data_IF_785723906754
#
_entry.id   IF_785723906754
#
_cell.length_a   1.000
_cell.length_b   1.000
_cell.length_c   1.000
_cell.angle_alpha   90.00
_cell.angle_beta   90.00
_cell.angle_gamma   90.00
#
_symmetry.space_group_name_H-M   'P 1'
#
loop_
_entity.id
_entity.type
_entity.pdbx_description
1 polymer ?
#
# COMPACT_ATOMS: atom_id res chain seq x y z
N UNK A 1 -0.35 -24.28 -9.14
CA UNK A 1 -0.38 -23.06 -9.35
C UNK A 1 0.30 -22.23 -8.46
N UNK A 2 0.60 -22.63 -6.54
CA UNK A 2 0.91 -21.53 -5.75
C UNK A 2 2.24 -22.02 -6.08
N UNK A 3 3.23 -22.71 -6.63
CA UNK A 3 4.52 -22.67 -6.92
C UNK A 3 5.25 -21.40 -8.35
N UNK A 4 4.27 -21.26 -9.15
CA UNK A 4 4.66 -20.89 -10.13
C UNK A 4 4.15 -19.39 -9.80
N UNK A 5 3.30 -19.09 -9.34
CA UNK A 5 2.77 -17.92 -8.59
C UNK A 5 3.63 -17.28 -7.66
N UNK A 6 4.32 -17.71 -6.05
CA UNK A 6 6.03 -17.84 -6.06
C UNK A 6 6.60 -17.30 -7.08
N UNK A 7 7.08 -18.22 -8.09
CA UNK A 7 8.06 -18.37 -9.14
C UNK A 7 8.39 -16.70 -9.23
N UNK A 8 6.95 -16.14 -9.85
CA UNK A 8 6.58 -15.01 -10.56
C UNK A 8 6.93 -13.78 -9.75
N UNK A 9 6.70 -13.60 -8.97
CA UNK A 9 6.68 -12.72 -7.66
C UNK A 9 7.99 -12.82 -6.70
N UNK A 10 8.86 -13.60 -7.19
CA UNK A 10 10.36 -14.22 -6.12
C UNK A 10 11.31 -13.73 -7.28
N UNK A 11 10.65 -13.33 -8.60
CA UNK A 11 11.72 -13.91 -9.70
C UNK A 11 12.83 -12.20 -9.90
N UNK A 12 14.04 -12.11 -10.22
CA UNK A 12 15.20 -11.17 -9.69
C UNK A 12 14.48 -9.61 -10.32
N UNK A 13 13.25 -9.70 -11.72
CA UNK A 13 13.51 -9.12 -12.40
C UNK A 13 11.30 -7.88 -11.88
N UNK A 14 10.45 -9.19 -10.82
CA UNK A 14 9.70 -8.78 -10.79
C UNK A 14 9.56 -7.68 -10.07
N UNK A 15 10.50 -7.01 -9.41
CA UNK A 15 10.51 -5.41 -9.12
C UNK A 15 10.54 -4.24 -9.94
N UNK A 16 11.78 -4.21 -11.19
CA UNK A 16 11.75 -3.57 -12.54
C UNK A 16 10.69 -3.59 -13.17
N UNK A 17 9.89 -4.66 -13.12
CA UNK A 17 8.82 -4.66 -14.18
C UNK A 17 7.71 -4.19 -13.27
N UNK A 18 7.32 -4.54 -12.03
CA UNK A 18 6.54 -3.41 -11.31
C UNK A 18 6.46 -2.28 -11.36
N UNK A 19 7.98 -1.72 -11.26
CA UNK A 19 8.29 -0.44 -11.20
C UNK A 19 8.13 0.26 -12.95
N UNK A 20 8.59 -0.27 -13.56
CA UNK A 20 7.76 -0.26 -15.14
C UNK A 20 6.59 -0.42 -15.38
N UNK A 21 5.78 -0.83 -14.56
CA UNK A 21 4.28 -0.42 -14.91
C UNK A 21 3.73 0.34 -14.54
N UNK A 22 4.43 0.38 -12.94
CA UNK A 22 3.55 1.56 -12.41
C UNK A 22 3.85 2.78 -12.75
N UNK A 23 5.49 3.51 -13.64
CA UNK A 23 5.48 4.57 -14.34
C UNK A 23 4.74 4.39 -15.33
N UNK A 24 4.25 3.53 -16.22
CA UNK A 24 3.63 3.41 -17.47
C UNK A 24 2.01 3.96 -16.74
N UNK A 25 1.55 2.98 -16.07
CA UNK A 25 0.69 3.40 -15.45
C UNK A 25 -0.31 4.88 -14.98
N UNK A 26 0.84 5.37 -13.91
CA UNK A 26 1.03 6.93 -14.15
C UNK A 26 1.31 7.66 -14.55
N UNK A 27 2.01 7.28 -15.88
CA UNK A 27 2.14 8.08 -17.06
C UNK A 27 1.24 7.94 -17.54
N UNK A 28 0.12 7.22 -18.35
CA UNK A 28 -0.77 7.09 -18.82
C UNK A 28 -1.79 7.98 -18.25
N UNK A 29 -2.18 7.94 -17.03
CA UNK A 29 -2.73 8.70 -16.63
C UNK A 29 -3.16 10.51 -16.52
N UNK A 30 -1.38 10.77 -16.18
CA UNK A 30 -1.57 12.51 -16.61
C UNK A 30 -1.45 12.65 -18.18
N UNK A 31 -1.29 11.80 -19.01
CA UNK A 31 -1.19 11.91 -20.14
C UNK A 31 -2.50 12.34 -20.89
N UNK A 32 -3.69 11.72 -20.30
CA UNK A 32 -4.72 12.36 -20.67
C UNK A 32 -5.58 13.85 -20.44
N UNK A 33 -5.06 14.78 -21.07
CA UNK A 33 -5.26 16.24 -20.51
C UNK A 33 -7.18 16.50 -19.99
N UNK A 34 -7.98 15.85 -21.01
CA UNK A 34 -9.43 16.31 -20.32
C UNK A 34 -9.97 15.63 -19.39
N UNK A 35 -9.71 14.09 -19.16
CA UNK A 35 -10.65 13.06 -18.28
C UNK A 35 -9.67 12.04 -17.92
N UNK A 36 -8.73 12.03 -16.87
CA UNK A 36 -7.99 11.06 -16.33
C UNK A 36 -9.16 10.19 -15.70
N UNK A 37 -10.14 10.50 -15.69
CA UNK A 37 -11.31 9.26 -14.78
C UNK A 37 -10.94 7.98 -15.21
N UNK A 38 -11.07 7.59 -16.64
CA UNK A 38 -11.04 6.54 -16.69
C UNK A 38 -9.52 4.98 -16.04
N UNK A 39 -8.45 5.87 -15.73
CA UNK A 39 -7.15 5.37 -14.97
C UNK A 39 -7.69 5.24 -13.79
N UNK A 40 -7.92 6.29 -13.03
CA UNK A 40 -8.33 6.91 -11.86
C UNK A 40 -9.57 5.98 -11.11
N UNK A 41 -10.49 5.92 -12.07
CA UNK A 41 -11.71 5.06 -11.57
C UNK A 41 -11.82 4.07 -10.30
N UNK A 42 -12.72 3.50 -9.51
CA UNK A 42 -12.79 2.42 -8.86
C UNK A 42 -12.23 1.23 -9.01
N UNK A 43 -12.74 1.00 -10.25
CA UNK A 43 -12.53 -0.05 -10.99
C UNK A 43 -11.08 -0.04 -12.50
N UNK A 44 -10.63 1.12 -12.02
CA UNK A 44 -9.69 1.38 -13.00
C UNK A 44 -7.98 0.58 -13.19
N UNK A 45 -7.03 0.59 -14.19
CA UNK A 45 -5.76 -0.06 -14.38
C UNK A 45 -5.33 0.48 -12.31
N UNK A 46 -5.25 1.45 -12.23
CA UNK A 46 -4.61 1.98 -10.91
C UNK A 46 -4.70 0.91 -9.80
N UNK A 47 -6.45 1.08 -9.65
CA UNK A 47 -6.95 0.21 -8.16
C UNK A 47 -6.87 -1.35 -8.66
N UNK A 48 -6.47 -1.81 -10.04
CA UNK A 48 -6.42 -3.16 -10.07
C UNK A 48 -4.91 -3.52 -9.56
N UNK A 49 -3.66 -2.42 -10.09
CA UNK A 49 -2.59 -2.48 -10.12
C UNK A 49 -2.24 -2.43 -8.29
N UNK A 50 -2.47 -1.45 -7.78
CA UNK A 50 -2.58 -1.51 -6.29
C UNK A 50 -2.89 -2.15 -5.35
N UNK A 51 -4.14 -2.87 -5.72
CA UNK A 51 -4.84 -4.41 -5.10
C UNK A 51 -3.97 -5.70 -5.32
N UNK A 52 -3.02 -5.67 -6.35
CA UNK A 52 -2.73 -6.39 -6.84
C UNK A 52 -0.72 -6.56 -6.19
N UNK A 53 -0.17 -5.18 -5.92
CA UNK A 53 0.89 -4.81 -4.72
C UNK A 53 0.23 -5.69 -3.43
N UNK A 54 -0.94 -5.24 -3.04
CA UNK A 54 -1.25 -5.71 -1.88
C UNK A 54 -1.10 -6.92 -1.30
N UNK A 55 -2.02 -7.54 -2.62
CA UNK A 55 -1.85 -9.29 -2.76
C UNK A 55 -0.65 -9.26 -2.46
N UNK A 56 0.37 -8.91 -3.08
CA UNK A 56 2.04 -9.43 -3.40
C UNK A 56 2.11 -9.17 -1.43
N UNK A 57 2.06 -8.12 -0.98
CA UNK A 57 2.56 -7.59 0.25
C UNK A 57 2.17 -9.16 0.95
N UNK A 58 1.03 -9.12 1.19
CA UNK A 58 0.07 -10.18 1.94
C UNK A 58 0.74 -11.55 1.71
N UNK A 59 1.55 -12.17 0.60
CA UNK A 59 2.12 -13.20 0.05
C UNK A 59 3.45 -13.22 0.74
N UNK A 60 4.03 -12.32 -0.13
CA UNK A 60 5.73 -12.21 0.92
C UNK A 60 5.67 -11.97 2.31
N UNK A 61 4.34 -11.72 3.01
CA UNK A 61 4.47 -11.41 4.82
C UNK A 61 4.54 -12.96 4.97
N UNK A 62 3.28 -13.85 4.44
CA UNK A 62 3.44 -15.28 4.61
C UNK A 62 4.38 -16.18 4.52
N UNK A 63 5.27 -16.13 3.27
CA UNK A 63 6.60 -16.67 3.22
C UNK A 63 7.86 -16.08 3.74
N UNK A 64 7.41 -14.87 4.39
CA UNK A 64 8.20 -14.44 5.32
C UNK A 64 8.08 -15.32 6.66
N UNK A 65 6.95 -15.02 7.13
CA UNK A 65 6.58 -15.91 8.56
C UNK A 65 7.09 -17.56 8.68
N UNK A 66 6.64 -18.33 7.20
CA UNK A 66 7.40 -19.71 7.16
C UNK A 66 8.85 -19.97 7.50
N UNK A 67 9.73 -19.18 7.15
CA UNK A 67 11.04 -19.02 7.30
C UNK A 67 11.65 -17.91 8.74
N UNK A 68 10.92 -17.23 9.38
CA UNK A 68 10.87 -16.97 10.47
C UNK A 68 9.64 -16.67 11.31
N UNK A 69 8.87 -17.59 11.98
CA UNK A 69 7.68 -17.81 12.40
C UNK A 69 7.89 -17.03 13.65
N UNK A 70 7.03 -15.20 13.26
CA UNK A 70 6.40 -14.70 14.64
C UNK A 70 5.16 -14.38 14.09
N UNK A 71 4.01 -14.33 14.87
CA UNK A 71 2.51 -14.02 14.74
C UNK A 71 2.80 -12.39 13.99
N UNK A 72 3.17 -11.67 14.05
CA UNK A 72 3.37 -10.90 13.09
C UNK A 72 3.39 -10.57 11.88
N UNK A 73 4.35 -11.15 11.49
CA UNK A 73 4.26 -11.87 10.03
C UNK A 73 3.04 -11.99 9.57
N UNK A 74 1.85 -13.31 10.08
CA UNK A 74 0.81 -13.45 10.23
C UNK A 74 -0.06 -12.49 9.97
N UNK A 75 -0.28 -11.65 11.04
CA UNK A 75 -1.17 -10.56 10.93
C UNK A 75 -0.54 -9.50 10.05
N UNK A 76 0.13 -9.54 9.97
CA UNK A 76 1.14 -8.15 8.41
C UNK A 76 0.14 -8.91 7.47
N UNK A 77 0.53 -10.47 7.05
CA UNK A 77 -0.02 -11.19 5.87
C UNK A 77 -1.27 -11.34 5.69
N UNK A 78 -2.75 -11.44 6.55
CA UNK A 78 -3.93 -11.25 6.79
C UNK A 78 -4.23 -9.99 6.56
N UNK A 79 -3.52 -8.92 6.79
CA UNK A 79 -4.18 -7.74 7.09
C UNK A 79 -3.59 -6.89 5.40
N UNK A 80 -2.64 -7.53 4.99
CA UNK A 80 -2.93 -6.65 3.34
C UNK A 80 -3.57 -8.01 2.62
N UNK A 81 -3.91 -9.04 2.84
CA UNK A 81 -5.32 -9.54 2.34
C UNK A 81 -6.69 -9.18 2.69
N UNK A 82 -6.75 -8.92 3.72
CA UNK A 82 -7.93 -7.63 3.98
C UNK A 82 -7.74 -6.90 3.19
N UNK A 83 -6.84 -5.92 3.01
CA UNK A 83 -6.52 -4.46 1.98
C UNK A 83 -7.07 -4.93 1.10
N UNK A 84 -6.33 -6.19 0.20
CA UNK A 84 -6.58 -6.13 -1.10
C UNK A 84 -7.98 -6.37 -1.36
N UNK A 85 -8.66 -7.34 -0.62
CA UNK A 85 -10.09 -7.59 -0.46
C UNK A 85 -10.98 -6.29 -0.27
N UNK A 86 -10.84 -4.94 0.38
CA UNK A 86 -11.70 -3.66 0.27
C UNK A 86 -11.13 -3.25 -0.73
N UNK A 87 -9.91 -2.96 -1.31
CA UNK A 87 -9.62 -2.76 -2.45
C UNK A 87 -10.17 -2.78 -3.86
N UNK A 88 -10.67 -4.08 -3.93
CA UNK A 88 -11.00 -5.36 -4.86
C UNK A 88 -12.85 -4.92 -5.15
N UNK A 89 -12.90 -5.22 -3.38
CA UNK A 89 -14.85 -4.79 -3.24
C UNK A 89 -15.42 -4.20 -2.56
N UNK A 90 -14.49 -2.85 -2.03
CA UNK A 90 -14.96 -1.34 -1.92
C UNK A 90 -16.04 -1.73 -0.50
N UNK A 91 -14.80 -2.66 0.61
CA UNK A 91 -15.76 -2.78 1.62
C UNK A 91 -15.82 -1.38 2.19
N UNK A 92 -14.89 -1.02 2.46
CA UNK A 92 -15.20 0.14 3.02
C UNK A 92 -16.24 1.16 2.61
N UNK A 93 -16.78 1.59 1.26
CA UNK A 93 -17.60 2.15 0.62
C UNK A 93 -19.21 1.63 1.20
N UNK A 94 -18.87 0.29 0.87
CA UNK A 94 -20.02 -0.69 1.54
C UNK A 94 -20.73 -0.46 3.00
N UNK A 95 -19.72 -0.21 4.17
CA UNK A 95 -19.62 0.16 5.17
C UNK A 95 -19.84 1.23 5.59
N UNK A 96 -19.95 2.39 4.60
CA UNK A 96 -19.84 3.43 5.10
C UNK A 96 -21.88 3.81 4.87
N UNK A 97 -22.24 3.07 3.51
CA UNK A 97 -23.84 3.08 2.90
C UNK A 97 -24.36 2.53 3.76
N UNK A 98 -23.67 1.24 4.64
CA UNK A 98 -24.44 0.63 5.78
C UNK A 98 -24.47 1.61 7.00
N UNK A 99 -23.68 2.37 7.34
CA UNK A 99 -23.75 3.05 8.61
C UNK A 99 -24.89 4.25 8.56
N UNK A 100 -24.45 4.84 7.61
CA UNK A 100 -25.43 5.94 6.81
C UNK A 100 -27.38 5.27 6.99
N UNK A 101 -26.76 4.35 6.53
CA UNK A 101 -28.49 3.14 6.39
C UNK A 101 -28.92 2.87 7.79
N UNK A 102 -28.20 2.66 8.80
CA UNK A 102 -28.31 2.03 9.97
C UNK A 102 -28.95 3.66 11.16
N UNK A 103 -28.32 4.60 11.10
CA UNK A 103 -27.95 5.68 11.91
C UNK A 103 -29.20 6.75 11.20
N UNK A 104 -29.56 6.72 9.92
CA UNK A 104 -30.41 7.41 9.45
C UNK A 104 -30.17 8.72 9.13
N UNK A 105 -28.49 8.79 8.99
CA UNK A 105 -27.74 10.41 9.13
C UNK A 105 -28.09 10.47 7.47
N UNK A 106 -28.20 11.49 7.10
CA UNK A 106 -27.94 12.52 5.52
C UNK A 106 -26.63 12.49 5.57
N UNK A 107 -26.33 12.07 4.36
CA UNK A 107 -25.23 12.49 3.81
C UNK A 107 -24.87 14.06 3.73
N UNK A 108 -23.94 14.51 4.71
CA UNK A 108 -23.07 16.14 4.47
C UNK A 108 -21.77 15.89 4.24
N UNK A 109 -20.98 17.01 4.12
CA UNK A 109 -19.98 17.20 4.14
C UNK A 109 -18.57 16.58 5.07
N UNK A 110 -19.18 16.24 6.47
CA UNK A 110 -18.77 15.83 7.51
C UNK A 110 -18.68 13.43 7.11
N UNK A 111 -19.84 13.44 7.13
CA UNK A 111 -20.05 12.49 7.03
C UNK A 111 -19.92 11.64 5.75
N UNK A 112 -19.27 12.20 4.72
CA UNK A 112 -19.20 11.79 3.44
C UNK A 112 -17.73 11.36 3.29
N UNK A 113 -16.66 11.67 4.52
CA UNK A 113 -15.52 10.97 4.63
C UNK A 113 -15.27 10.02 5.71
N UNK A 114 -16.66 9.21 5.68
CA UNK A 114 -16.19 8.06 6.66
C UNK A 114 -15.50 6.82 6.48
N UNK A 115 -15.98 6.36 5.14
CA UNK A 115 -14.72 5.71 3.44
C UNK A 115 -13.39 6.10 4.68
N UNK A 116 -13.02 7.54 4.13
CA UNK A 116 -11.85 7.79 4.64
C UNK A 116 -11.25 7.63 5.88
N UNK A 117 -12.18 7.48 6.96
CA UNK A 117 -11.86 7.66 7.89
C UNK A 117 -11.58 5.96 8.64
N UNK A 118 -12.21 5.33 7.38
CA UNK A 118 -12.08 3.68 8.28
C UNK A 118 -11.24 3.63 7.37
N UNK A 119 -10.43 4.08 6.34
CA UNK A 119 -9.11 3.11 6.10
C UNK A 119 -8.36 4.27 6.51
N UNK A 120 -8.05 5.11 7.34
CA UNK A 120 -7.35 5.48 8.50
C UNK A 120 -7.08 4.82 9.47
N UNK A 121 -8.23 4.33 9.74
CA UNK A 121 -8.49 3.23 10.99
C UNK A 121 -7.94 2.07 11.05
N UNK A 122 -7.81 1.61 9.51
CA UNK A 122 -7.23 0.58 9.39
C UNK A 122 -5.59 0.63 9.11
N UNK A 123 -5.19 1.88 8.65
CA UNK A 123 -3.50 2.48 9.01
C UNK A 123 -3.19 2.58 10.20
N UNK A 124 -3.75 3.01 11.04
CA UNK A 124 -3.78 2.92 12.58
C UNK A 124 -3.48 1.45 13.38
N UNK A 125 -4.43 0.56 12.55
CA UNK A 125 -4.18 -0.78 13.29
C UNK A 125 -2.67 -1.60 12.84
N UNK A 126 -2.60 -1.29 11.46
CA UNK A 126 -1.20 -1.67 11.24
C UNK A 126 -0.08 -0.99 11.78
N UNK A 127 -0.26 0.25 11.94
CA UNK A 127 1.10 0.78 12.63
C UNK A 127 0.93 0.40 14.27
N UNK A 128 -0.31 -0.09 15.00
CA UNK A 128 -0.05 0.04 16.20
C UNK A 128 0.53 -1.96 16.22
N UNK A 129 0.12 -2.42 15.10
CA UNK A 129 0.82 -4.16 15.33
C UNK A 129 2.37 -4.39 14.93
N UNK A 130 2.34 -2.99 14.12
CA UNK A 130 4.17 -2.83 13.66
C UNK A 130 4.81 -2.78 14.67
N UNK A 131 4.16 -1.71 15.97
CA UNK A 131 4.60 -1.30 17.04
C UNK A 131 4.96 -2.53 18.07
N UNK A 132 3.69 -3.37 18.45
CA UNK A 132 3.47 -4.53 19.24
C UNK A 132 4.52 -5.49 18.81
N UNK A 133 4.63 -5.16 17.40
CA UNK A 133 5.40 -6.26 16.38
C UNK A 133 7.51 -6.17 16.49
N UNK A 134 7.30 -4.76 17.18
CA UNK A 134 8.43 -3.86 16.81
C UNK A 134 9.65 -4.76 17.23
N UNK A 135 9.58 -5.62 18.20
CA UNK A 135 11.51 -6.12 18.32
C UNK A 135 11.66 -7.81 16.85
N UNK A 136 10.62 -7.84 16.58
CA UNK A 136 10.85 -8.48 14.75
C UNK A 136 11.41 -7.83 14.10
N UNK A 137 10.34 -6.68 13.60
CA UNK A 137 10.43 -5.36 12.91
C UNK A 137 12.13 -5.06 12.88
N UNK A 138 12.68 -4.87 14.21
CA UNK A 138 14.04 -3.85 14.47
C UNK A 138 15.11 -5.01 13.75
N UNK A 139 14.96 -6.57 13.36
CA UNK A 139 15.77 -7.35 13.33
C UNK A 139 16.19 -6.91 11.53
N UNK A 140 15.13 -6.55 10.80
CA UNK A 140 14.88 -6.12 9.47
C UNK A 140 15.12 -4.51 9.47
N UNK A 141 16.00 -3.70 10.55
CA UNK A 141 16.16 -2.41 10.27
C UNK A 141 16.83 -1.82 9.28
N UNK A 142 17.46 -2.75 8.79
CA UNK A 142 18.20 -1.96 7.34
C UNK A 142 16.99 -1.83 6.22
N UNK A 143 16.16 -2.33 6.03
CA UNK A 143 15.03 -2.09 5.00
C UNK A 143 13.80 -1.36 5.90
N UNK A 144 14.12 -0.64 6.75
CA UNK A 144 13.06 0.23 7.81
C UNK A 144 12.62 1.33 7.13
N UNK A 145 13.41 2.15 5.99
CA UNK A 145 13.19 2.98 5.28
C UNK A 145 12.46 2.96 4.23
N UNK A 146 12.40 1.72 3.53
CA UNK A 146 11.27 1.92 2.33
C UNK A 146 9.71 1.10 3.34
N UNK A 147 9.68 0.90 4.42
CA UNK A 147 8.19 0.53 5.26
C UNK A 147 7.84 2.05 5.21
N UNK A 148 8.89 2.89 6.39
CA UNK A 148 8.84 4.21 6.03
C UNK A 148 8.12 5.11 4.70
N UNK A 149 9.07 4.88 3.73
CA UNK A 149 8.16 5.31 2.33
C UNK A 149 6.56 4.98 1.97
N UNK A 150 6.76 3.79 2.25
CA UNK A 150 5.22 3.05 1.98
C UNK A 150 4.49 3.74 3.04
N UNK A 151 4.57 3.80 4.39
CA UNK A 151 3.42 4.15 5.33
C UNK A 151 3.50 5.71 5.06
N UNK A 152 4.73 6.47 4.64
CA UNK A 152 4.90 7.89 4.12
C UNK A 152 3.34 8.40 2.70
N UNK A 153 3.40 7.10 1.77
CA UNK A 153 3.06 7.24 0.36
C UNK A 153 1.20 7.03 1.04
N UNK A 154 0.77 6.11 1.99
CA UNK A 154 0.02 5.72 2.34
C UNK A 154 -0.96 7.13 2.94
N UNK A 155 -0.14 7.59 4.02
CA UNK A 155 -0.24 8.87 4.83
C UNK A 155 -1.08 9.90 4.23
N UNK A 156 -0.23 10.33 2.74
CA UNK A 156 -0.42 11.09 2.20
C UNK A 156 -1.66 10.90 1.21
N UNK A 157 -1.45 9.61 0.33
CA UNK A 157 -3.38 9.57 -0.09
C UNK A 157 -3.69 10.01 1.07
N UNK A 158 -4.69 9.30 2.25
CA UNK A 158 -5.69 9.54 3.17
C UNK A 158 -5.09 10.65 3.56
N UNK A 159 -4.62 11.78 3.45
CA UNK A 159 -4.72 13.22 3.85
C UNK A 159 -5.37 13.75 2.46
N UNK A 160 -5.00 13.55 1.25
CA UNK A 160 -5.46 13.89 0.16
C UNK A 160 -7.45 14.01 0.08
N UNK A 161 -7.09 12.61 0.50
CA UNK A 161 -9.01 12.16 0.51
C UNK A 161 -9.55 13.27 1.29
N UNK A 162 -9.24 12.84 2.92
CA UNK A 162 -9.76 13.63 3.64
C UNK A 162 -9.55 15.75 3.48
N UNK A 163 -9.14 16.08 2.31
CA UNK A 163 -8.77 17.34 2.37
C UNK A 163 -9.88 17.79 1.11
N UNK A 164 -9.63 16.68 0.00
CA UNK A 164 -10.09 16.85 -1.54
C UNK A 164 -11.14 17.99 -1.77
N UNK A 165 -12.17 17.74 -0.61
CA UNK A 165 -13.35 18.40 -0.80
C UNK A 165 -13.00 19.90 -0.10
N UNK A 166 -12.05 20.41 0.20
CA UNK A 166 -11.84 21.57 1.23
C UNK A 166 -10.58 22.31 0.56
N UNK A 167 -10.07 22.02 -0.75
CA UNK A 167 -8.69 22.33 -0.90
C UNK A 167 -9.42 23.75 -1.98
N UNK A 168 -10.59 23.59 -2.28
CA UNK A 168 -11.10 24.83 -2.95
C UNK A 168 -10.45 26.47 -2.45
N UNK A 169 -9.61 26.42 -1.41
CA UNK A 169 -8.97 28.01 -1.26
C UNK A 169 -8.06 28.23 -2.35
N UNK A 170 -7.00 26.93 -1.53
CA UNK A 170 -5.63 26.45 -2.27
C UNK A 170 -5.25 26.73 -3.49
N UNK A 171 -7.01 26.30 -4.75
CA UNK A 171 -6.83 25.80 -6.21
C UNK A 171 -7.10 27.27 -6.47
N UNK A 172 -8.06 28.07 -5.85
CA UNK A 172 -8.41 29.77 -6.11
C UNK A 172 -7.16 30.46 -5.83
N UNK A 173 -6.22 30.23 -5.07
CA UNK A 173 -4.90 30.95 -4.82
C UNK A 173 -4.24 30.71 -5.96
N UNK A 174 -3.88 29.56 -6.39
CA UNK A 174 -3.01 28.62 -7.48
C UNK A 174 -3.54 29.45 -9.27
N UNK A 175 -4.92 29.84 -9.15
CA UNK A 175 -5.45 30.06 -10.46
C UNK A 175 -6.05 28.58 -11.19
N UNK A 176 -6.15 27.60 -10.42
CA UNK A 176 -6.32 26.36 -11.27
C UNK A 176 -8.18 26.33 -10.90
N UNK A 177 -9.08 26.14 -11.79
CA UNK A 177 -10.29 25.32 -11.62
C UNK A 177 -10.78 24.80 -10.83
N UNK A 178 -11.59 25.14 -9.95
CA UNK A 178 -11.91 23.74 -8.79
C UNK A 178 -12.24 22.07 -9.36
N UNK A 179 -12.60 22.06 -10.50
CA UNK A 179 -12.23 20.79 -11.47
C UNK A 179 -11.10 20.27 -11.32
N UNK A 180 -10.14 20.95 -12.44
CA UNK A 180 -8.83 20.55 -12.49
C UNK A 180 -7.88 20.36 -11.30
N UNK A 181 -8.59 21.03 -10.39
CA UNK A 181 -7.84 20.94 -8.69
C UNK A 181 -8.45 19.79 -8.03
N UNK A 182 -9.62 19.42 -8.45
CA UNK A 182 -9.71 17.68 -7.92
C UNK A 182 -9.53 16.50 -8.87
N UNK A 183 -9.49 16.59 -9.93
CA UNK A 183 -8.91 15.99 -10.85
C UNK A 183 -6.94 15.90 -10.54
N UNK A 184 -6.30 16.75 -10.31
CA UNK A 184 -4.86 16.56 -9.51
C UNK A 184 -4.71 16.26 -8.16
N UNK A 185 -5.74 16.37 -6.89
CA UNK A 185 -5.84 15.76 -6.61
C UNK A 185 -6.15 14.12 -6.47
N UNK A 186 -6.75 13.64 -7.04
CA UNK A 186 -6.90 12.44 -7.42
C UNK A 186 -5.60 11.89 -7.70
N UNK A 187 -4.89 12.50 -8.78
CA UNK A 187 -4.09 11.80 -9.36
C UNK A 187 -2.69 11.89 -8.70
N UNK A 188 -2.79 12.89 -7.78
CA UNK A 188 -1.76 12.82 -6.88
C UNK A 188 -2.11 11.55 -5.41
N UNK A 189 -3.48 11.39 -4.97
CA UNK A 189 -3.58 10.30 -4.10
C UNK A 189 -3.41 9.13 -4.76
N UNK A 190 -3.54 8.89 -6.23
CA UNK A 190 -3.61 7.25 -6.62
C UNK A 190 -1.79 7.50 -7.22
N UNK A 191 -1.43 8.15 -7.18
CA UNK A 191 0.52 8.02 -7.40
C UNK A 191 0.83 8.02 -6.09
N UNK A 192 0.24 8.30 -5.14
CA UNK A 192 0.95 8.01 -3.88
C UNK A 192 0.75 6.46 -3.79
N UNK A 193 -0.84 6.34 -3.93
CA UNK A 193 -1.58 4.16 -3.49
C UNK A 193 -0.11 3.67 -4.36
N UNK A 194 -0.01 4.01 -5.45
CA UNK A 194 0.90 2.88 -6.41
C UNK A 194 2.29 3.44 -6.06
N UNK A 195 3.17 4.44 -5.25
CA UNK A 195 4.30 4.08 -5.07
C UNK A 195 4.10 3.87 -3.83
N UNK A 196 3.49 3.76 -2.83
CA UNK A 196 3.58 3.61 -1.58
C UNK A 196 3.17 2.02 -1.78
N UNK A 197 2.52 1.00 -2.01
CA UNK A 197 2.32 0.15 -2.03
C UNK A 197 3.36 -1.03 -2.92
N UNK A 198 4.11 -0.07 -3.97
CA UNK A 198 5.48 -0.34 -4.38
C UNK A 198 6.56 -0.71 -3.58
N UNK A 199 6.79 0.15 -2.33
CA UNK A 199 7.76 0.55 -1.54
C UNK A 199 7.62 -0.78 -0.17
N UNK A 200 6.11 -0.89 0.10
CA UNK A 200 6.14 -2.25 0.49
C UNK A 200 6.47 -3.59 -0.02
N UNK A 201 6.03 -3.72 -1.23
CA UNK A 201 6.47 -5.31 -1.92
C UNK A 201 8.03 -5.23 -1.78
N UNK A 202 8.74 -3.99 -2.21
CA UNK A 202 10.08 -4.13 -2.08
C UNK A 202 10.63 -4.68 -1.03
N UNK A 203 10.22 -3.62 0.57
CA UNK A 203 10.39 -3.88 1.72
C UNK A 203 10.25 -5.33 1.99
N UNK A 204 9.48 -6.20 2.07
CA UNK A 204 8.77 -7.30 2.15
C UNK A 204 9.83 -7.91 1.13
N UNK A 205 10.04 -7.93 0.16
CA UNK A 205 10.90 -8.84 -0.60
C UNK A 205 12.54 -8.97 0.11
N UNK A 206 12.73 -7.56 0.33
CA UNK A 206 13.96 -7.58 0.43
C UNK A 206 14.30 -8.27 1.84
N UNK A 207 13.44 -7.96 2.94
CA UNK A 207 13.14 -8.92 4.11
C UNK A 207 13.00 -10.41 3.88
N UNK A 208 12.44 -11.15 2.60
CA UNK A 208 12.48 -12.50 2.23
C UNK A 208 13.88 -12.80 2.04
N UNK A 209 14.37 -11.78 0.83
CA UNK A 209 16.24 -11.79 0.23
C UNK A 209 17.02 -12.12 1.66
N UNK A 210 16.89 -11.37 2.70
CA UNK A 210 17.74 -11.24 3.68
C UNK A 210 17.55 -12.92 4.61
N UNK A 211 16.41 -13.88 4.62
CA UNK A 211 16.15 -14.71 5.45
C UNK A 211 16.87 -16.33 4.43
N UNK A 212 16.36 -15.94 3.17
CA UNK A 212 17.40 -17.12 2.42
C UNK A 212 18.18 -16.84 2.04
N UNK A 213 19.51 -15.77 2.40
CA UNK A 213 21.12 -15.54 2.33
C UNK A 213 21.32 -16.48 3.19
N UNK A 214 22.73 -17.40 2.76
CA UNK A 214 23.37 -18.17 3.74
C UNK A 214 23.62 -17.12 5.14
N UNK A 215 23.75 -18.49 6.15
CA UNK A 215 24.29 -17.76 7.02
C UNK A 215 25.22 -17.15 7.35
N UNK A 216 26.52 -17.61 6.62
CA UNK A 216 27.89 -16.57 6.53
C UNK A 216 27.42 -15.30 5.66
N UNK A 217 26.46 -14.74 5.29
CA UNK A 217 26.06 -13.45 4.67
C UNK A 217 25.48 -12.52 5.60
N UNK A 218 24.92 -13.09 6.60
CA UNK A 218 24.15 -12.92 7.69
C UNK A 218 24.99 -12.31 8.74
N UNK A 219 25.86 -12.66 9.02
CA UNK A 219 26.65 -12.19 10.33
C UNK A 219 28.35 -13.08 9.68
N UNK A 220 28.67 -11.42 8.86
CA UNK A 220 30.29 -11.60 8.31
C UNK A 220 31.15 -11.34 9.16
N UNK A 221 31.22 -11.02 10.22
CA UNK A 221 32.26 -10.97 11.27
C UNK A 221 31.91 -12.43 12.12
N UNK A 222 30.91 -13.71 12.43
CA UNK A 222 31.48 -14.42 12.77
C UNK A 222 32.14 -15.10 12.75
N UNK A 223 32.84 -15.93 13.61
CA UNK A 223 33.74 -16.44 13.59
C UNK A 223 33.66 -17.90 12.88
N UNK A 224 34.62 -18.13 12.25
CA UNK A 224 34.55 -19.78 11.08
C UNK A 224 33.96 -20.61 12.26
N UNK A 225 32.73 -21.63 11.92
CA UNK A 225 32.49 -23.23 12.52
C UNK A 225 33.73 -24.15 12.04
N UNK A 226 34.30 -24.71 13.13
CA UNK A 226 35.35 -25.53 12.96
C UNK A 226 34.83 -26.59 11.94
N UNK A 227 35.78 -27.05 11.22
CA UNK A 227 35.34 -28.17 10.40
C UNK A 227 35.94 -29.04 11.18
N UNK A 228 34.57 -30.02 11.51
CA UNK A 228 34.02 -31.29 11.82
C UNK A 228 35.04 -32.30 11.10
#
# INVERSE_FOLDING_TARGET
MRERILGVALAPWFLSSLAAINALVFTLSVSIPDDPHPFLDEWGPVSILSGFQLLVCGILALEIYKLRPAWIWRLIGWGFFFLCADEMLQLHESSDRLIHWILGVQQTRITNHLDDVIVGLYGLAGLAALFAGRAEIVFFRRQWWLFALGFTGFAVMVAFDLMGGDLGALWSYLDVSAHQGKVWAEVVEEGFKLAGGFFCVTALRKCWDMLQAPASRLYPNAPPVPAE
#
